data_IF_086323082677
#
_entry.id   IF_086323082677
#
_cell.length_a   1.000
_cell.length_b   1.000
_cell.length_c   1.000
_cell.angle_alpha   90.00
_cell.angle_beta   90.00
_cell.angle_gamma   90.00
#
_symmetry.space_group_name_H-M   'P 1'
#
loop_
_entity.id
_entity.type
_entity.pdbx_description
1 polymer ?
#
# COMPACT_ATOMS: atom_id res chain seq x y z
N UNK A 1 -4.43 43.72 -6.00
CA UNK A 1 -5.29 42.67 -6.30
C UNK A 1 -5.17 41.41 -7.05
N UNK A 2 -4.44 41.64 -8.31
CA UNK A 2 -4.09 39.95 -8.26
C UNK A 2 -3.20 39.59 -7.89
N UNK A 3 -2.55 39.89 -7.27
CA UNK A 3 -0.75 38.78 -6.49
C UNK A 3 -1.88 37.88 -5.29
N UNK A 4 -2.95 38.61 -5.12
CA UNK A 4 -3.85 37.83 -3.68
C UNK A 4 -4.70 36.51 -4.60
N UNK A 5 -4.99 36.88 -5.18
CA UNK A 5 -5.81 35.62 -6.58
C UNK A 5 -4.99 34.26 -6.86
N UNK A 6 -3.74 35.06 -7.12
CA UNK A 6 -2.66 34.24 -8.23
C UNK A 6 -1.99 32.89 -6.63
N UNK A 7 -1.47 33.65 -5.59
CA UNK A 7 -1.28 33.53 -4.32
C UNK A 7 -2.45 32.30 -4.26
N UNK A 8 -3.43 32.80 -4.15
CA UNK A 8 -4.89 31.64 -3.57
C UNK A 8 -4.94 30.28 -4.15
N UNK A 9 -5.07 30.59 -5.44
CA UNK A 9 -5.25 29.55 -6.47
C UNK A 9 -4.11 28.64 -6.21
N UNK A 10 -2.86 28.90 -6.36
CA UNK A 10 -0.78 28.46 -5.87
C UNK A 10 -1.54 27.61 -4.66
N UNK A 11 -1.89 28.24 -3.54
CA UNK A 11 -2.17 27.94 -1.98
C UNK A 11 -3.14 26.38 -2.12
N UNK A 12 -4.06 26.93 -2.99
CA UNK A 12 -5.43 25.81 -2.86
C UNK A 12 -4.85 25.00 -3.42
N UNK A 13 -3.92 24.63 -4.54
CA UNK A 13 -3.55 23.40 -5.61
C UNK A 13 -2.06 22.95 -4.94
N UNK A 14 -1.58 23.58 -3.96
CA UNK A 14 -0.71 23.17 -2.99
C UNK A 14 -1.44 22.00 -2.07
N UNK A 15 -2.13 23.01 -1.36
CA UNK A 15 -3.00 21.54 -0.38
C UNK A 15 -3.64 20.49 -0.99
N UNK A 16 -4.29 21.05 -2.32
CA UNK A 16 -5.21 19.72 -2.82
C UNK A 16 -3.71 19.04 -2.68
N UNK A 17 -2.93 18.96 -3.54
CA UNK A 17 -1.69 17.96 -3.58
C UNK A 17 -1.39 17.42 -2.42
N UNK A 18 -1.22 18.23 -1.57
CA UNK A 18 -0.81 17.35 0.22
C UNK A 18 -1.84 16.56 0.28
N UNK A 19 -2.98 16.93 0.39
CA UNK A 19 -4.11 16.11 0.82
C UNK A 19 -4.53 14.78 -0.17
N UNK A 20 -4.04 14.34 -1.67
CA UNK A 20 -3.43 13.46 -2.47
C UNK A 20 -2.65 13.03 -1.83
N UNK A 21 -1.55 13.90 -1.40
CA UNK A 21 -0.68 12.94 -1.00
C UNK A 21 -0.65 12.09 0.33
N UNK A 22 -1.09 12.76 1.42
CA UNK A 22 -1.55 12.03 2.51
C UNK A 22 -2.31 10.66 2.49
N UNK A 23 -3.61 10.86 1.29
CA UNK A 23 -4.26 9.93 0.84
C UNK A 23 -3.47 8.31 0.55
N UNK A 24 -2.55 9.05 -0.56
CA UNK A 24 -1.87 7.84 -1.31
C UNK A 24 -1.18 7.28 0.25
N UNK A 25 -0.41 7.51 1.15
CA UNK A 25 -0.04 7.28 1.98
C UNK A 25 -0.52 6.49 2.77
N UNK A 26 -1.49 7.15 3.19
CA UNK A 26 -2.66 6.28 3.72
C UNK A 26 -3.09 4.71 3.21
N UNK A 27 -3.00 4.74 1.81
CA UNK A 27 -3.66 3.73 1.08
C UNK A 27 -2.20 2.54 1.08
N UNK A 28 -1.19 2.96 0.99
CA UNK A 28 0.62 2.02 1.05
C UNK A 28 0.55 1.67 2.60
N UNK A 29 0.28 2.50 3.53
CA UNK A 29 0.15 1.73 4.44
C UNK A 29 -0.47 0.72 4.95
N UNK A 30 -2.09 1.23 4.63
CA UNK A 30 -2.77 -0.02 4.42
C UNK A 30 -2.61 -1.31 3.35
N UNK A 31 -2.13 -1.04 2.48
CA UNK A 31 -1.54 -2.52 1.68
C UNK A 31 -0.31 -3.14 2.37
N UNK A 32 0.41 -2.20 3.28
CA UNK A 32 1.01 -3.16 3.57
C UNK A 32 0.87 -4.38 4.92
N UNK A 33 -0.06 -3.58 5.60
CA UNK A 33 -0.14 -4.06 6.52
C UNK A 33 -1.20 -5.79 6.05
N UNK A 34 -2.08 -5.28 5.10
CA UNK A 34 -2.57 -6.53 4.41
C UNK A 34 -1.55 -7.57 3.63
N UNK A 35 -0.45 -7.25 3.47
CA UNK A 35 0.51 -7.86 3.08
C UNK A 35 1.00 -8.54 4.20
N UNK A 36 1.35 -8.22 5.39
CA UNK A 36 1.58 -8.86 6.34
C UNK A 36 0.78 -9.96 6.32
N UNK A 37 -0.49 -9.85 6.82
CA UNK A 37 -1.33 -10.85 7.39
C UNK A 37 -1.76 -11.89 6.41
N UNK A 38 -1.62 -11.38 5.26
CA UNK A 38 -1.58 -12.58 4.26
C UNK A 38 -0.32 -13.38 4.56
N UNK A 39 0.61 -12.62 3.99
CA UNK A 39 2.23 -13.69 4.91
C UNK A 39 1.92 -14.11 6.00
N UNK A 40 1.64 -13.87 7.03
CA UNK A 40 1.23 -14.35 8.35
C UNK A 40 0.44 -15.83 8.56
N UNK A 41 -0.76 -15.64 7.27
CA UNK A 41 -1.67 -16.78 6.99
C UNK A 41 -0.62 -17.77 6.22
N UNK A 42 -0.20 -17.44 5.19
CA UNK A 42 1.11 -18.32 4.44
C UNK A 42 1.67 -19.54 5.23
N UNK A 43 2.22 -18.70 5.74
CA UNK A 43 3.39 -19.11 6.95
C UNK A 43 2.57 -20.21 8.18
N UNK A 44 1.55 -19.92 8.31
CA UNK A 44 0.44 -20.81 9.33
C UNK A 44 -0.20 -22.05 8.30
N UNK A 45 -0.24 -22.30 7.41
CA UNK A 45 -0.96 -23.02 6.43
C UNK A 45 0.37 -23.73 6.12
N UNK A 46 1.40 -23.50 5.80
CA UNK A 46 3.12 -24.01 5.67
C UNK A 46 2.74 -24.95 7.27
N UNK A 47 3.07 -24.57 8.22
CA UNK A 47 3.17 -24.83 9.52
C UNK A 47 2.48 -26.00 9.61
N UNK A 48 1.00 -25.58 9.49
CA UNK A 48 -0.15 -26.90 9.40
C UNK A 48 0.22 -28.31 8.86
N UNK A 49 0.78 -28.28 7.55
CA UNK A 49 1.54 -29.49 7.16
C UNK A 49 -0.10 -30.11 5.89
N UNK A 50 -1.28 -29.20 5.85
CA UNK A 50 -2.46 -29.81 5.62
C UNK A 50 -2.45 -29.57 4.20
N UNK A 51 -1.91 -28.76 3.57
CA UNK A 51 -2.26 -28.22 2.34
C UNK A 51 -0.74 -28.01 1.41
N UNK A 52 -1.32 -27.84 -0.03
CA UNK A 52 0.40 -28.08 -0.95
C UNK A 52 0.81 -26.58 -0.36
N UNK A 53 1.97 -26.49 0.30
CA UNK A 53 3.02 -26.22 0.93
C UNK A 53 3.65 -25.31 -0.37
N UNK A 54 4.33 -26.23 -1.88
CA UNK A 54 4.25 -25.80 -2.53
C UNK A 54 3.95 -24.21 -3.64
N UNK A 55 2.50 -24.58 -3.71
CA UNK A 55 1.64 -23.79 -4.09
C UNK A 55 1.33 -22.44 -3.23
N UNK A 56 1.57 -22.56 -2.32
CA UNK A 56 1.32 -21.11 -0.85
C UNK A 56 2.82 -20.67 -1.02
N UNK A 57 3.67 -21.29 -0.98
CA UNK A 57 4.78 -20.27 -1.01
C UNK A 57 5.07 -19.73 -2.33
N UNK A 58 4.75 -20.19 -3.20
CA UNK A 58 4.27 -19.53 -4.83
C UNK A 58 3.51 -18.43 -4.78
N UNK A 59 2.85 -18.71 -4.01
CA UNK A 59 1.84 -16.97 -4.52
C UNK A 59 2.13 -16.31 -3.10
N UNK A 60 2.53 -16.36 -2.15
CA UNK A 60 3.32 -15.70 -0.96
C UNK A 60 4.58 -14.92 -1.79
N UNK A 61 5.47 -15.52 -2.17
CA UNK A 61 6.13 -14.61 -2.84
C UNK A 61 5.84 -14.02 -4.02
N UNK A 62 4.84 -14.11 -4.95
CA UNK A 62 4.43 -13.79 -6.20
C UNK A 62 3.59 -12.36 -5.74
N UNK A 63 3.63 -12.41 -4.51
CA UNK A 63 2.29 -11.01 -3.35
C UNK A 63 3.38 -10.22 -2.89
N UNK A 64 5.00 -10.80 -2.71
CA UNK A 64 5.96 -9.55 -1.70
C UNK A 64 6.55 -9.22 -2.95
N UNK A 65 6.85 -10.48 -3.97
CA UNK A 65 7.88 -9.65 -5.50
C UNK A 65 7.04 -8.18 -5.98
N UNK A 66 5.33 -8.19 -6.67
CA UNK A 66 4.70 -7.62 -6.92
C UNK A 66 4.76 -6.08 -5.59
N UNK A 67 4.75 -5.79 -4.43
CA UNK A 67 4.20 -4.89 -3.52
C UNK A 67 6.11 -4.56 -3.29
N UNK A 68 7.20 -5.15 -3.46
CA UNK A 68 8.43 -4.16 -3.71
C UNK A 68 8.99 -3.65 -4.88
N UNK A 69 8.11 -3.83 -5.82
CA UNK A 69 8.13 -3.26 -7.30
C UNK A 69 7.32 -2.11 -7.83
#
# INVERSE_FOLDING_TARGET
>A
MLASEENGKDLASVQNLAKKHQLLEADIAAHEDRIRDLNQQADQFIESGVWDEGSIEVRKRTINERYEK
#
